data_IF_789525898440
#
_entry.id   IF_789525898440
#
_cell.length_a   1.000
_cell.length_b   1.000
_cell.length_c   1.000
_cell.angle_alpha   90.00
_cell.angle_beta   90.00
_cell.angle_gamma   90.00
#
_symmetry.space_group_name_H-M   'P 1'
#
loop_
_entity.id
_entity.type
_entity.pdbx_description
1 polymer ?
#
# COMPACT_ATOMS: atom_id res chain seq x y z
N UNK A 1 -47.65 45.38 -18.08
CA UNK A 1 -46.01 45.60 -17.82
C UNK A 1 -45.43 45.05 -17.05
N UNK A 2 -45.93 44.35 -15.27
CA UNK A 2 -45.19 44.45 -14.20
C UNK A 2 -44.84 42.62 -14.41
N UNK A 3 -46.09 42.11 -14.57
CA UNK A 3 -46.21 40.28 -14.65
C UNK A 3 -45.05 39.84 -15.54
N UNK A 4 -44.59 40.75 -16.52
CA UNK A 4 -43.54 39.64 -17.56
C UNK A 4 -42.41 39.97 -16.81
N UNK A 5 -42.28 41.07 -15.98
CA UNK A 5 -40.64 41.01 -15.48
C UNK A 5 -40.94 40.71 -14.11
N UNK A 6 -41.71 40.16 -13.29
CA UNK A 6 -41.55 39.24 -12.40
C UNK A 6 -41.60 38.04 -12.82
N UNK A 7 -42.19 37.06 -13.94
CA UNK A 7 -41.95 35.74 -14.31
C UNK A 7 -40.75 35.50 -15.15
N UNK A 8 -40.24 36.88 -15.65
CA UNK A 8 -38.81 36.43 -16.49
C UNK A 8 -37.47 36.46 -15.01
N UNK A 9 -38.02 37.38 -13.75
CA UNK A 9 -37.00 36.81 -12.78
C UNK A 9 -37.37 35.63 -12.48
N UNK A 10 -38.12 35.28 -12.28
CA UNK A 10 -38.52 33.83 -11.79
C UNK A 10 -37.63 32.94 -12.59
N UNK A 11 -37.48 32.86 -13.85
CA UNK A 11 -37.23 31.77 -14.80
C UNK A 11 -35.86 32.10 -14.77
N UNK A 12 -34.99 33.23 -14.30
CA UNK A 12 -33.86 33.50 -13.95
C UNK A 12 -33.23 32.94 -12.95
N UNK A 13 -34.13 32.87 -11.70
CA UNK A 13 -33.77 32.26 -10.72
C UNK A 13 -33.89 30.52 -11.01
N UNK A 14 -34.53 29.98 -10.90
CA UNK A 14 -34.71 28.89 -11.29
C UNK A 14 -33.55 28.22 -12.22
N UNK A 15 -33.36 29.35 -13.19
CA UNK A 15 -32.24 28.35 -14.14
C UNK A 15 -30.22 28.89 -13.30
N UNK A 16 -30.23 29.78 -12.47
CA UNK A 16 -29.48 30.11 -11.79
C UNK A 16 -29.36 28.73 -10.15
N UNK A 17 -30.62 28.36 -9.56
CA UNK A 17 -30.29 27.41 -8.80
C UNK A 17 -30.42 25.79 -9.65
N UNK A 18 -30.86 25.47 -10.58
CA UNK A 18 -30.81 24.77 -11.46
C UNK A 18 -29.64 24.06 -12.02
N UNK A 19 -28.94 25.75 -12.20
CA UNK A 19 -27.39 25.18 -12.97
C UNK A 19 -26.31 25.18 -11.67
N UNK A 20 -27.15 26.02 -10.34
CA UNK A 20 -26.03 25.51 -9.17
C UNK A 20 -26.55 24.09 -8.54
N UNK A 21 -27.63 23.49 -8.54
CA UNK A 21 -27.43 22.34 -7.90
C UNK A 21 -27.03 20.96 -9.10
N UNK A 22 -26.70 21.70 -10.62
CA UNK A 22 -26.30 20.61 -11.59
C UNK A 22 -24.83 20.31 -11.23
N UNK A 23 -24.70 21.86 -11.47
CA UNK A 23 -22.62 21.93 -10.68
C UNK A 23 -22.69 21.28 -9.49
N UNK A 24 -23.18 21.55 -8.56
CA UNK A 24 -22.87 20.35 -7.11
C UNK A 24 -23.02 18.76 -7.53
N UNK A 25 -23.52 18.44 -8.08
CA UNK A 25 -24.19 17.02 -8.68
C UNK A 25 -22.59 16.65 -9.49
N UNK A 26 -22.35 17.34 -10.40
CA UNK A 26 -21.22 17.16 -11.06
C UNK A 26 -19.93 16.61 -10.07
N UNK A 27 -20.14 17.49 -9.31
CA UNK A 27 -18.86 17.54 -8.52
C UNK A 27 -19.39 16.50 -7.72
N UNK A 28 -19.60 16.48 -7.16
CA UNK A 28 -19.94 15.18 -6.10
C UNK A 28 -19.88 13.90 -7.00
N UNK A 29 -20.58 13.81 -8.43
CA UNK A 29 -19.65 12.47 -9.18
C UNK A 29 -18.25 12.00 -9.37
N UNK A 30 -17.49 13.60 -9.55
CA UNK A 30 -16.04 13.60 -10.08
C UNK A 30 -15.34 12.73 -8.28
N UNK A 31 -16.21 13.02 -7.66
CA UNK A 31 -15.49 12.46 -6.13
C UNK A 31 -16.05 10.89 -5.47
N UNK A 32 -17.22 10.47 -6.47
CA UNK A 32 -17.73 9.37 -5.85
C UNK A 32 -16.48 7.67 -5.37
N UNK A 33 -16.76 7.08 -4.45
CA UNK A 33 -15.66 6.08 -3.96
C UNK A 33 -14.73 6.54 -3.54
N UNK A 34 -13.90 7.75 -3.83
CA UNK A 34 -12.90 7.81 -3.37
C UNK A 34 -13.09 7.80 -1.26
N UNK A 35 -12.60 7.89 -1.00
CA UNK A 35 -12.49 7.94 0.85
C UNK A 35 -11.67 8.81 1.27
N UNK A 36 -10.59 9.16 0.53
CA UNK A 36 -9.95 10.77 0.85
C UNK A 36 -9.64 11.43 -0.39
N UNK A 37 -10.17 12.40 0.04
CA UNK A 37 -9.85 13.87 -1.32
C UNK A 37 -8.78 14.47 -0.78
N UNK A 38 -7.73 14.79 -1.43
CA UNK A 38 -6.71 15.45 -1.00
C UNK A 38 -6.99 16.81 -1.32
N UNK A 39 -7.57 17.40 -2.39
CA UNK A 39 -8.37 18.81 -2.75
C UNK A 39 -8.78 19.28 -1.51
N UNK A 40 -9.49 18.22 -0.62
CA UNK A 40 -10.45 18.56 0.54
C UNK A 40 -9.92 17.97 1.99
N UNK A 41 -8.47 18.09 2.17
CA UNK A 41 -7.69 18.07 2.93
C UNK A 41 -6.74 19.14 3.16
N UNK A 42 -6.20 19.32 4.64
CA UNK A 42 -5.23 20.54 4.38
C UNK A 42 -3.62 19.81 4.38
N UNK A 43 -3.86 19.06 5.32
CA UNK A 43 -2.08 17.69 5.03
C UNK A 43 -2.34 16.75 4.34
N UNK A 44 -2.70 16.49 3.34
CA UNK A 44 -2.44 15.86 2.45
C UNK A 44 -2.03 16.43 0.71
N UNK A 45 -0.80 16.59 0.18
CA UNK A 45 -0.71 17.17 -0.63
C UNK A 45 -1.38 16.26 -2.04
N UNK A 46 -1.55 17.36 -3.03
CA UNK A 46 -2.03 16.28 -4.37
C UNK A 46 -0.78 16.74 -5.17
N UNK A 47 -0.57 14.96 -5.55
CA UNK A 47 1.00 15.64 -6.74
C UNK A 47 0.45 15.75 -8.48
N UNK A 48 1.15 16.83 -8.74
CA UNK A 48 0.51 17.69 -9.92
C UNK A 48 0.74 17.02 -10.90
N UNK A 49 -1.00 16.77 -11.36
CA UNK A 49 -0.80 15.60 -12.51
C UNK A 49 -1.82 14.96 -12.12
N UNK A 50 -2.24 14.50 -11.24
CA UNK A 50 -3.23 13.72 -10.51
C UNK A 50 -4.65 13.97 -10.52
N UNK A 51 -5.39 13.62 -11.67
CA UNK A 51 -7.08 14.37 -11.81
C UNK A 51 -8.15 12.77 -11.36
N UNK A 52 -8.87 13.63 -10.37
CA UNK A 52 -10.16 12.39 -9.79
C UNK A 52 -10.65 11.75 -11.15
N UNK A 53 -10.53 10.35 -10.93
CA UNK A 53 -11.34 9.73 -11.67
C UNK A 53 -11.63 8.32 -11.12
N UNK A 54 -13.30 8.43 -10.48
CA UNK A 54 -13.42 7.85 -9.88
C UNK A 54 -13.43 6.47 -9.75
N UNK A 55 -13.17 5.24 -8.94
CA UNK A 55 -12.46 5.29 -8.09
C UNK A 55 -11.44 5.88 -7.61
N UNK A 56 -10.48 6.20 -8.61
CA UNK A 56 -8.91 6.30 -8.69
C UNK A 56 -8.58 7.82 -8.66
N UNK A 57 -7.39 8.19 -8.32
CA UNK A 57 -6.88 9.41 -9.07
C UNK A 57 -5.73 8.92 -10.20
N UNK A 58 -6.16 9.66 -11.72
CA UNK A 58 -4.93 9.34 -12.70
C UNK A 58 -4.13 10.28 -13.19
N UNK A 59 -3.03 9.60 -13.68
CA UNK A 59 -2.13 10.32 -14.56
C UNK A 59 -1.76 10.01 -16.18
N UNK A 60 -1.73 10.50 -17.03
CA UNK A 60 -1.08 9.82 -18.71
C UNK A 60 0.29 9.57 -18.45
N UNK A 61 0.61 8.45 -18.73
CA UNK A 61 2.00 7.83 -18.47
C UNK A 61 2.03 7.17 -17.41
N UNK A 62 3.86 6.97 -17.37
CA UNK A 62 4.37 6.29 -16.64
C UNK A 62 5.02 7.06 -15.26
N UNK A 63 4.39 7.50 -14.16
CA UNK A 63 4.52 8.62 -13.12
C UNK A 63 4.17 8.17 -11.97
N UNK A 64 4.54 6.70 -11.31
CA UNK A 64 4.31 6.37 -10.20
C UNK A 64 5.53 6.23 -9.41
N UNK A 65 6.98 5.99 -9.93
CA UNK A 65 8.11 6.62 -9.05
C UNK A 65 7.92 8.43 -8.30
N UNK A 66 7.61 9.36 -9.45
CA UNK A 66 7.70 10.82 -9.16
C UNK A 66 6.21 11.10 -8.48
N UNK A 67 5.89 10.29 -8.62
CA UNK A 67 4.13 10.06 -7.49
C UNK A 67 4.46 9.71 -5.83
N UNK A 68 5.50 8.49 -6.11
CA UNK A 68 5.90 8.18 -4.38
C UNK A 68 7.31 8.94 -3.85
N UNK A 69 8.13 9.34 -4.65
CA UNK A 69 8.85 10.55 -3.87
C UNK A 69 8.19 11.72 -3.52
N UNK A 70 6.96 12.15 -4.42
CA UNK A 70 6.59 13.42 -3.93
C UNK A 70 6.07 13.36 -2.11
N UNK A 71 5.37 12.16 -2.57
CA UNK A 71 4.89 11.91 -0.89
C UNK A 71 5.47 11.51 -0.13
N UNK A 72 6.73 10.62 -0.47
CA UNK A 72 8.03 11.24 0.68
C UNK A 72 8.57 11.74 1.06
N UNK A 73 8.29 13.29 0.04
CA UNK A 73 8.99 14.35 0.67
C UNK A 73 8.09 15.31 1.29
N UNK A 74 6.79 15.29 0.26
CA UNK A 74 5.63 15.85 1.34
C UNK A 74 5.07 15.86 2.51
N UNK A 75 4.63 14.75 2.55
CA UNK A 75 4.06 14.39 3.93
C UNK A 75 4.66 14.31 5.35
N UNK A 76 5.78 14.43 5.65
CA UNK A 76 6.23 14.68 6.52
C UNK A 76 6.47 16.02 6.97
N UNK A 77 6.48 17.00 5.83
CA UNK A 77 6.45 18.41 6.24
C UNK A 77 4.71 18.42 6.92
N UNK A 78 3.72 17.70 6.55
CA UNK A 78 2.83 18.18 7.02
C UNK A 78 2.21 17.12 8.14
N UNK A 79 3.33 16.22 8.98
CA UNK A 79 3.20 15.94 10.36
C UNK A 79 3.07 14.06 10.40
N UNK A 80 3.01 13.35 8.83
CA UNK A 80 3.02 12.26 8.97
C UNK A 80 4.24 11.47 8.46
N UNK A 81 4.35 10.16 9.62
CA UNK A 81 5.18 9.75 9.66
C UNK A 81 4.87 8.45 8.68
N UNK A 82 6.32 8.13 7.81
CA UNK A 82 6.25 6.78 6.94
C UNK A 82 6.27 5.79 7.99
N UNK A 83 5.55 4.67 8.12
CA UNK A 83 5.61 3.21 8.45
C UNK A 83 6.16 2.12 7.64
N UNK A 84 5.34 2.11 6.61
CA UNK A 84 5.75 0.83 5.40
C UNK A 84 5.73 1.43 4.38
N UNK A 85 6.74 0.84 3.45
CA UNK A 85 6.82 1.52 2.30
C UNK A 85 6.99 -0.33 1.11
N UNK A 86 6.61 -0.06 0.52
CA UNK A 86 6.50 -1.04 -0.77
C UNK A 86 7.08 -0.92 -1.62
N UNK A 87 7.73 -1.11 -2.64
CA UNK A 87 7.84 -0.40 -4.06
C UNK A 87 7.92 -1.72 -5.27
N UNK A 88 7.84 -1.45 -6.08
CA UNK A 88 8.21 -2.79 -7.66
C UNK A 88 10.20 -2.49 -7.45
N UNK A 89 10.57 -3.68 -7.73
CA UNK A 89 12.07 -3.27 -8.09
C UNK A 89 12.67 -3.21 -9.41
N UNK A 90 11.53 -3.42 -10.48
CA UNK A 90 11.37 -3.43 -12.19
C UNK A 90 10.45 -2.22 -12.13
N UNK A 91 11.11 -1.28 -12.63
CA UNK A 91 10.14 0.13 -12.89
C UNK A 91 9.43 -0.38 -14.31
N UNK A 92 9.88 -1.38 -14.84
CA UNK A 92 9.39 -1.91 -16.38
C UNK A 92 8.20 -2.83 -16.31
N UNK A 93 7.86 -3.52 -15.45
CA UNK A 93 7.30 -4.26 -15.13
C UNK A 93 5.46 -3.30 -15.32
N UNK A 94 4.62 -4.25 -16.21
CA UNK A 94 3.35 -3.97 -16.12
C UNK A 94 2.62 -4.06 -14.67
N UNK A 95 2.13 -2.70 -14.15
CA UNK A 95 1.50 -3.23 -12.71
C UNK A 95 2.79 -2.17 -11.51
N UNK A 96 3.87 -2.21 -12.19
CA UNK A 96 5.15 -1.15 -11.49
C UNK A 96 4.44 -0.90 -10.35
N UNK A 97 4.73 -0.28 -9.29
CA UNK A 97 3.75 0.42 -8.50
C UNK A 97 4.63 0.54 -6.96
N UNK A 98 4.05 1.29 -6.20
CA UNK A 98 4.24 1.47 -4.44
C UNK A 98 2.86 1.46 -3.70
N UNK A 99 3.13 0.73 -2.49
CA UNK A 99 2.08 1.09 -1.63
C UNK A 99 2.79 1.79 -0.01
N UNK A 100 2.42 2.32 0.19
CA UNK A 100 3.31 3.43 1.64
C UNK A 100 1.72 3.37 2.93
N UNK A 101 2.30 3.52 3.99
CA UNK A 101 1.37 3.58 5.38
C UNK A 101 2.11 5.01 6.22
N UNK A 102 1.10 5.88 5.63
CA UNK A 102 2.12 6.91 6.95
C UNK A 102 0.99 7.13 8.26
N UNK A 103 1.55 7.56 9.50
CA UNK A 103 0.50 8.03 10.27
C UNK A 103 0.84 9.41 10.98
N UNK A 104 -0.31 9.84 11.61
CA UNK A 104 -0.13 11.04 11.95
C UNK A 104 -0.78 11.27 13.40
N UNK A 105 -0.45 11.75 14.39
CA UNK A 105 -0.40 11.79 15.95
C UNK A 105 -1.91 12.69 15.84
N UNK A 106 -2.49 11.87 17.03
CA UNK A 106 -3.97 12.26 16.74
C UNK A 106 -4.99 12.15 15.64
N UNK A 107 -4.41 10.94 15.02
CA UNK A 107 -5.51 11.11 13.90
C UNK A 107 -5.67 9.01 13.94
N UNK A 108 -6.93 8.72 14.11
CA UNK A 108 -7.35 7.21 14.75
C UNK A 108 -7.13 6.46 13.59
N UNK A 109 -6.27 6.46 12.11
CA UNK A 109 -5.76 5.99 11.12
C UNK A 109 -5.05 6.05 10.47
N UNK A 110 -4.34 5.32 9.64
CA UNK A 110 -3.10 5.36 9.26
C UNK A 110 -3.87 5.72 7.45
N UNK A 111 -3.00 6.38 6.37
CA UNK A 111 -3.05 7.13 5.67
C UNK A 111 -2.32 6.14 4.55
N UNK A 112 -3.19 5.37 4.18
CA UNK A 112 -2.65 4.28 2.56
C UNK A 112 -2.53 5.12 1.23
N UNK A 113 -1.41 5.17 0.86
CA UNK A 113 -1.16 5.67 -0.69
C UNK A 113 -0.53 4.37 -1.78
N UNK A 114 -1.26 4.20 -2.55
CA UNK A 114 -1.28 3.22 -3.83
C UNK A 114 -1.09 3.50 -4.96
N UNK A 115 -0.25 3.08 -5.78
CA UNK A 115 0.07 3.67 -7.28
C UNK A 115 0.26 3.00 -7.93
N UNK A 116 0.02 2.19 -8.79
CA UNK A 116 0.43 1.72 -10.23
C UNK A 116 0.00 1.97 -11.43
N UNK A 117 1.31 1.60 -12.29
CA UNK A 117 1.05 1.76 -13.56
C UNK A 117 0.95 1.04 -14.95
N UNK A 118 0.10 0.84 -15.64
CA UNK A 118 -0.74 0.39 -16.16
C UNK A 118 -0.83 0.93 -18.36
N UNK A 119 0.45 -0.41 -18.81
CA UNK A 119 1.06 -0.61 -19.78
C UNK A 119 -0.31 -0.14 -21.12
N UNK A 120 -0.90 -1.15 -20.58
CA UNK A 120 -2.53 -0.94 -21.52
C UNK A 120 -3.45 -0.41 -21.54
N UNK A 121 -3.28 0.99 -20.85
CA UNK A 121 -4.10 2.61 -20.47
C UNK A 121 -2.96 3.35 -20.61
N UNK A 122 -1.55 3.29 -20.49
CA UNK A 122 -1.07 4.05 -20.38
C UNK A 122 -0.75 5.50 -19.51
N UNK A 123 -1.63 4.81 -18.67
CA UNK A 123 -1.69 5.90 -17.20
C UNK A 123 -1.31 5.33 -15.60
N UNK A 124 -0.98 6.18 -14.81
CA UNK A 124 -0.66 5.53 -13.62
C UNK A 124 -1.78 5.90 -12.86
N UNK A 125 -2.64 5.11 -11.92
CA UNK A 125 -3.57 5.04 -11.10
C UNK A 125 -2.78 5.30 -9.55
N UNK A 126 -3.53 6.03 -8.65
CA UNK A 126 -2.98 6.10 -7.46
C UNK A 126 -4.42 6.69 -6.54
N UNK A 127 -4.48 5.71 -5.43
CA UNK A 127 -5.65 5.31 -4.68
C UNK A 127 -5.07 6.29 -2.98
N UNK A 128 -5.87 6.85 -2.78
CA UNK A 128 -5.91 7.28 -1.58
C UNK A 128 -6.99 6.58 -0.65
N UNK A 129 -6.56 5.68 1.03
CA UNK A 129 -7.49 5.27 1.73
C UNK A 129 -6.94 5.00 2.82
N UNK A 130 -7.56 4.86 3.91
CA UNK A 130 -7.89 4.88 5.32
C UNK A 130 -7.64 3.71 5.74
N UNK A 131 -6.55 3.27 6.00
CA UNK A 131 -5.98 2.00 6.83
C UNK A 131 -6.51 2.36 8.60
N UNK A 132 -6.85 0.85 9.21
CA UNK A 132 -6.06 1.03 10.23
C UNK A 132 -4.94 0.85 10.49
N UNK A 133 -4.64 1.75 11.52
CA UNK A 133 -3.00 1.50 12.12
C UNK A 133 -2.84 0.30 12.03
N UNK A 134 -1.29 0.12 10.91
CA UNK A 134 -0.50 -0.79 10.76
C UNK A 134 0.38 -0.71 11.92
N UNK A 135 -0.11 -2.24 13.05
CA UNK A 135 1.43 -2.62 13.85
C UNK A 135 1.95 -2.79 12.90
N UNK A 136 3.58 -2.83 12.65
CA UNK A 136 4.49 -3.31 12.19
C UNK A 136 4.92 -3.25 13.47
N UNK A 137 4.92 -4.37 14.69
CA UNK A 137 6.08 -4.39 15.73
C UNK A 137 6.29 -5.33 15.46
N UNK A 138 8.01 -4.84 15.58
CA UNK A 138 9.36 -5.89 14.87
C UNK A 138 9.25 -7.07 15.74
N UNK A 139 9.02 -8.20 15.12
CA UNK A 139 8.91 -9.44 15.93
C UNK A 139 10.50 -9.94 15.94
N UNK A 140 11.58 -9.35 15.37
CA UNK A 140 12.55 -9.88 15.78
C UNK A 140 13.59 -8.27 16.02
N UNK A 141 13.86 -8.33 17.36
CA UNK A 141 14.56 -7.14 17.78
C UNK A 141 15.96 -7.23 18.38
N UNK A 142 16.41 -8.18 18.07
CA UNK A 142 17.75 -8.49 19.10
C UNK A 142 18.68 -8.72 17.81
N UNK A 143 19.90 -8.76 17.48
CA UNK A 143 20.84 -8.98 16.89
C UNK A 143 20.77 -10.63 16.23
N UNK A 144 21.08 -11.31 15.27
CA UNK A 144 21.18 -12.55 14.63
C UNK A 144 21.79 -13.21 14.32
N UNK A 145 22.87 -13.57 14.82
CA UNK A 145 24.01 -14.46 13.98
C UNK A 145 24.35 -15.18 12.89
N UNK A 146 23.19 -16.09 13.42
CA UNK A 146 22.89 -17.20 12.38
C UNK A 146 21.15 -17.71 12.29
N UNK A 147 20.75 -17.79 10.82
CA UNK A 147 19.26 -18.59 10.69
C UNK A 147 19.41 -20.07 10.14
N UNK A 148 18.31 -19.99 10.59
CA UNK A 148 18.00 -21.83 9.73
C UNK A 148 16.95 -21.70 9.10
N UNK A 149 16.70 -22.06 7.63
CA UNK A 149 15.74 -21.91 6.36
C UNK A 149 15.56 -23.03 6.44
N UNK A 150 14.25 -23.78 6.58
CA UNK A 150 13.92 -25.12 5.90
C UNK A 150 12.59 -25.11 4.90
N UNK A 151 13.02 -25.11 3.64
CA UNK A 151 12.08 -24.95 2.28
C UNK A 151 10.87 -25.85 2.82
N UNK A 152 10.75 -27.32 3.30
CA UNK A 152 10.05 -28.33 3.35
C UNK A 152 10.33 -29.21 4.36
N UNK A 153 9.63 -29.16 5.60
CA UNK A 153 9.72 -29.23 7.05
C UNK A 153 9.06 -30.52 6.80
N UNK A 154 8.43 -31.00 5.91
CA UNK A 154 7.30 -32.34 6.48
C UNK A 154 8.90 -33.10 5.82
N UNK A 155 9.68 -32.99 4.84
CA UNK A 155 11.37 -33.73 4.03
C UNK A 155 12.08 -34.16 4.94
N UNK A 156 12.65 -33.07 5.34
CA UNK A 156 13.76 -32.93 6.10
C UNK A 156 14.37 -31.88 7.32
N UNK A 157 15.20 -32.49 8.13
CA UNK A 157 15.37 -31.97 9.12
C UNK A 157 16.90 -31.06 8.85
N UNK A 158 17.32 -31.37 7.69
CA UNK A 158 18.22 -30.23 7.00
C UNK A 158 18.12 -28.76 6.70
N UNK A 159 18.08 -28.06 7.48
CA UNK A 159 17.92 -26.61 7.03
C UNK A 159 19.40 -25.95 5.94
N UNK A 160 18.70 -24.81 5.43
CA UNK A 160 20.06 -23.71 4.91
C UNK A 160 20.21 -23.00 6.06
N UNK A 161 21.88 -23.35 6.51
CA UNK A 161 22.36 -22.30 7.70
C UNK A 161 22.75 -20.76 6.94
N UNK A 162 22.33 -19.81 7.12
CA UNK A 162 22.84 -18.44 6.66
C UNK A 162 23.69 -18.37 7.83
N UNK A 163 24.70 -17.46 7.85
CA UNK A 163 25.17 -16.60 8.71
C UNK A 163 25.98 -15.49 7.92
N UNK A 164 25.51 -15.01 6.83
CA UNK A 164 25.57 -13.46 6.18
C UNK A 164 24.89 -12.68 6.90
N UNK A 165 25.52 -11.56 7.72
CA UNK A 165 24.78 -10.60 8.45
C UNK A 165 24.22 -9.78 7.81
N UNK A 166 24.27 -9.30 6.50
CA UNK A 166 23.75 -8.07 5.60
C UNK A 166 22.78 -8.98 4.97
N UNK A 167 22.60 -10.64 4.83
CA UNK A 167 21.71 -10.72 4.19
C UNK A 167 20.73 -11.39 4.87
N UNK A 168 20.87 -11.01 6.74
CA UNK A 168 20.08 -11.83 8.09
C UNK A 168 19.36 -10.26 8.03
N UNK A 169 20.27 -9.63 8.34
CA UNK A 169 19.93 -8.20 8.35
C UNK A 169 18.34 -7.15 7.80
N UNK A 170 18.62 -7.85 6.18
CA UNK A 170 17.59 -7.87 5.08
C UNK A 170 15.94 -8.57 5.22
N UNK A 171 16.79 -9.78 5.75
CA UNK A 171 15.51 -10.83 5.55
C UNK A 171 14.54 -9.89 7.15
N UNK A 172 15.08 -9.88 7.98
CA UNK A 172 14.51 -8.78 9.46
C UNK A 172 13.70 -8.07 9.05
N UNK A 173 14.35 -6.98 8.48
CA UNK A 173 14.05 -5.63 7.98
C UNK A 173 12.41 -6.04 7.15
N UNK A 174 12.79 -6.95 6.17
CA UNK A 174 11.26 -7.43 5.43
C UNK A 174 10.16 -8.25 6.15
N UNK A 175 10.52 -8.50 6.90
CA UNK A 175 9.90 -9.35 7.76
C UNK A 175 8.90 -8.30 9.25
N UNK A 176 9.93 -7.56 9.85
CA UNK A 176 9.46 -6.83 10.60
C UNK A 176 8.52 -5.74 9.91
N UNK A 177 9.29 -4.86 8.74
CA UNK A 177 8.34 -4.31 7.88
C UNK A 177 7.01 -4.98 7.09
N UNK A 178 7.06 -6.13 7.87
CA UNK A 178 5.33 -6.71 7.17
C UNK A 178 4.47 -6.34 8.38
N UNK A 179 3.16 -6.23 7.15
CA UNK A 179 2.07 -5.78 7.85
C UNK A 179 1.16 -6.82 8.85
N UNK A 180 0.57 -6.23 10.28
CA UNK A 180 0.03 -7.48 10.84
C UNK A 180 -1.32 -7.95 10.06
N UNK A 181 -1.63 -8.81 10.00
CA UNK A 181 -3.00 -9.53 9.84
C UNK A 181 -3.69 -10.14 10.76
N UNK A 182 -4.91 -10.01 10.82
CA UNK A 182 -5.92 -10.99 11.44
C UNK A 182 -5.38 -13.05 10.78
N UNK A 183 -5.31 -13.20 11.61
CA UNK A 183 -4.92 -15.29 11.18
C UNK A 183 -5.88 -16.01 10.30
N UNK A 184 -6.91 -14.93 9.77
CA UNK A 184 -7.89 -15.81 9.18
C UNK A 184 -7.36 -16.74 8.17
N UNK A 185 -7.35 -17.74 8.09
CA UNK A 185 -6.81 -19.09 7.53
C UNK A 185 -6.42 -19.04 5.78
N UNK A 186 -5.28 -18.50 6.12
CA UNK A 186 -4.09 -18.52 4.92
C UNK A 186 -4.00 -19.81 4.73
N UNK A 187 -4.40 -20.19 2.94
CA UNK A 187 -5.00 -21.38 2.44
C UNK A 187 -3.40 -21.75 2.27
N UNK A 188 -3.02 -23.01 3.10
CA UNK A 188 -1.63 -23.76 3.50
C UNK A 188 -1.27 -24.58 2.17
N UNK A 189 -0.90 -24.43 1.33
CA UNK A 189 -0.54 -25.31 0.16
C UNK A 189 0.70 -25.30 0.29
N UNK A 190 1.95 -24.90 1.25
CA UNK A 190 3.33 -24.80 1.26
C UNK A 190 3.87 -23.88 2.30
N UNK A 191 4.53 -24.78 3.45
CA UNK A 191 4.66 -24.38 4.31
C UNK A 191 6.80 -24.42 4.60
N UNK A 192 7.49 -22.70 4.47
CA UNK A 192 8.69 -23.06 4.65
C UNK A 192 8.62 -22.85 6.14
N UNK A 193 10.07 -22.57 6.97
CA UNK A 193 10.11 -22.15 7.98
C UNK A 193 11.47 -21.39 8.70
N UNK A 194 11.49 -20.28 8.71
CA UNK A 194 13.07 -19.87 8.93
C UNK A 194 12.66 -19.41 10.92
N UNK A 195 14.11 -20.40 11.49
CA UNK A 195 14.39 -20.13 12.64
C UNK A 195 15.37 -19.46 12.95
N UNK A 196 14.98 -18.02 13.69
CA UNK A 196 16.12 -17.15 14.29
C UNK A 196 16.29 -17.49 15.88
N UNK A 197 16.37 -18.70 16.44
CA UNK A 197 16.85 -19.15 17.51
C UNK A 197 15.72 -18.65 18.93
N UNK A 198 15.19 -17.27 18.35
CA UNK A 198 14.74 -16.56 19.74
C UNK A 198 13.02 -16.65 19.87
N UNK A 199 13.21 -16.75 17.42
CA UNK A 199 11.66 -16.63 17.31
C UNK A 199 11.48 -17.74 15.98
N UNK A 200 10.88 -18.31 15.89
CA UNK A 200 10.35 -19.63 14.73
C UNK A 200 9.04 -18.71 14.22
N UNK A 201 9.15 -18.99 12.58
CA UNK A 201 8.21 -18.25 11.79
C UNK A 201 8.07 -19.05 10.42
N UNK A 202 6.58 -19.60 10.88
CA UNK A 202 6.21 -20.21 9.66
C UNK A 202 5.86 -19.36 8.26
N UNK A 203 6.29 -19.35 7.35
CA UNK A 203 6.45 -18.78 5.96
C UNK A 203 5.39 -19.23 4.67
N UNK A 204 4.08 -18.88 4.75
CA UNK A 204 3.64 -19.30 3.64
C UNK A 204 3.57 -18.34 2.33
N UNK A 205 3.11 -18.89 1.10
CA UNK A 205 3.72 -18.08 0.27
C UNK A 205 2.85 -18.38 -1.08
N UNK A 206 2.08 -17.30 -1.97
CA UNK A 206 1.61 -17.08 -3.12
C UNK A 206 2.01 -16.49 -4.09
N UNK A 207 2.39 -16.61 -5.03
CA UNK A 207 3.15 -15.46 -6.08
C UNK A 207 2.12 -14.41 -6.92
N UNK A 208 0.63 -14.65 -6.56
CA UNK A 208 -0.45 -13.81 -6.96
C UNK A 208 -1.14 -13.07 -5.44
N UNK A 209 -0.68 -13.39 -4.14
CA UNK A 209 -1.87 -13.37 -3.29
C UNK A 209 -0.56 -12.36 -2.42
N UNK A 210 0.52 -12.81 -2.23
CA UNK A 210 1.61 -12.76 -0.91
C UNK A 210 1.98 -13.40 -0.06
N UNK A 211 3.24 -13.14 0.58
CA UNK A 211 3.98 -13.63 2.18
C UNK A 211 3.32 -13.42 3.02
N UNK A 212 2.73 -14.96 3.51
CA UNK A 212 1.93 -14.34 5.49
C UNK A 212 3.64 -15.16 5.88
N UNK A 213 3.85 -14.38 7.42
CA UNK A 213 4.59 -14.72 8.33
C UNK A 213 3.61 -15.03 9.39
N UNK A 214 3.95 -16.23 10.28
CA UNK A 214 3.16 -16.63 11.52
C UNK A 214 4.23 -17.07 12.25
N UNK A 215 3.26 -16.59 13.51
CA UNK A 215 4.49 -16.97 15.05
C UNK A 215 3.72 -16.60 15.76
N UNK A 216 4.52 -17.11 17.15
CA UNK A 216 3.88 -16.83 18.52
C UNK A 216 3.00 -15.53 18.52
N UNK A 217 3.93 -15.09 17.86
CA UNK A 217 3.46 -13.72 18.34
C UNK A 217 2.20 -12.99 17.20
N UNK A 218 1.69 -13.59 15.93
CA UNK A 218 0.96 -13.04 15.46
C UNK A 218 0.79 -13.47 14.17
N UNK A 219 0.34 -13.26 13.17
CA UNK A 219 0.30 -13.12 11.61
C UNK A 219 0.90 -11.24 11.07
N UNK A 220 1.78 -12.10 10.00
CA UNK A 220 2.31 -10.71 8.79
C UNK A 220 2.15 -11.32 7.47
N UNK A 221 1.70 -10.10 6.70
CA UNK A 221 1.41 -10.40 5.78
C UNK A 221 2.13 -9.12 4.86
N UNK A 222 2.99 -9.53 3.60
CA UNK A 222 3.86 -8.75 2.57
C UNK A 222 3.52 -8.83 1.32
N UNK A 223 3.99 -7.93 0.29
CA UNK A 223 3.86 -8.65 -1.03
C UNK A 223 4.81 -9.44 -1.25
N UNK A 224 4.68 -10.25 -2.76
CA UNK A 224 5.59 -11.28 -3.39
C UNK A 224 6.84 -10.40 -3.30
N UNK A 225 7.93 -10.23 -2.64
CA UNK A 225 9.33 -9.50 -3.28
C UNK A 225 10.35 -10.60 -3.49
N UNK A 226 10.80 -10.02 -4.92
CA UNK A 226 11.93 -11.31 -5.43
C UNK A 226 13.13 -11.51 -4.46
N UNK A 227 12.89 -10.53 -4.18
CA UNK A 227 14.64 -10.12 -2.68
C UNK A 227 14.26 -11.20 -1.83
N UNK A 228 13.55 -11.07 -1.46
CA UNK A 228 12.85 -12.91 0.13
C UNK A 228 13.28 -13.91 -0.86
N UNK A 229 12.42 -14.19 -1.68
CA UNK A 229 13.02 -15.37 -1.94
C UNK A 229 14.64 -15.75 -2.96
N UNK A 230 15.15 -14.79 -3.27
CA UNK A 230 16.76 -14.88 -3.49
C UNK A 230 17.48 -15.23 -2.43
N UNK A 231 17.24 -14.67 -0.96
CA UNK A 231 17.78 -14.34 -0.06
C UNK A 231 17.34 -15.92 0.65
N UNK A 232 16.44 -16.25 0.90
CA UNK A 232 15.61 -17.30 1.78
C UNK A 232 15.50 -18.92 1.18
N UNK A 233 15.94 -18.54 -0.27
CA UNK A 233 15.51 -19.75 -1.44
C UNK A 233 14.44 -20.45 -0.83
N UNK A 234 13.43 -20.25 -0.52
CA UNK A 234 12.12 -20.82 -0.31
C UNK A 234 11.32 -20.89 -1.49
N UNK A 235 11.69 -20.71 -2.63
CA UNK A 235 11.05 -20.76 -3.65
C UNK A 235 12.03 -21.19 -5.12
N UNK A 236 12.01 -22.11 -5.79
CA UNK A 236 12.31 -22.83 -6.75
C UNK A 236 12.31 -21.82 -8.21
N UNK A 237 11.51 -20.81 -7.75
CA UNK A 237 11.10 -19.86 -9.29
C UNK A 237 11.96 -19.08 -9.61
N UNK A 238 12.69 -18.58 -8.53
CA UNK A 238 14.09 -17.67 -8.18
C UNK A 238 15.12 -17.75 -7.86
#
# INVERSE_FOLDING_TARGET
MKFWKLALLIIIIVLLVGGFFYFQKKQEEKYQGLPIIPERTADIPLYSGLKPASPVYITEGDHWEEVFHFYEKELPKNGWNLRVSQASSDINEDGAGFISYWEKDNTPWALSISASYFKNSNQTEVVFDKSERLNADPWIDTEVSEICINEQTDRSDHCFRMTDSQAIEQIVSLINGAIEVDPEQAYYNGKSVIDFGSITIDVYYDLEKGIYFVSDKGAKWMKPEREFFELTRISKEY
#
